data_IF_496695771190
#
_entry.id   IF_496695771190
#
_cell.length_a   1.000
_cell.length_b   1.000
_cell.length_c   1.000
_cell.angle_alpha   90.00
_cell.angle_beta   90.00
_cell.angle_gamma   90.00
#
_symmetry.space_group_name_H-M   'P 1'
#
loop_
_entity.id
_entity.type
_entity.pdbx_description
1 polymer ?
#
# COMPACT_ATOMS: atom_id res chain seq x y z
N UNK A 1 -38.52 -29.72 5.39
CA UNK A 1 -37.71 -30.27 5.89
C UNK A 1 -38.46 -30.45 7.16
N UNK A 2 -38.09 -31.87 7.71
CA UNK A 2 -38.75 -32.25 9.41
C UNK A 2 -37.71 -32.06 10.21
N UNK A 3 -38.25 -31.92 11.37
CA UNK A 3 -37.13 -31.29 12.73
C UNK A 3 -35.66 -32.45 12.39
N UNK A 4 -36.09 -33.44 11.90
CA UNK A 4 -35.32 -34.06 12.37
C UNK A 4 -34.37 -34.63 11.40
N UNK A 5 -34.87 -33.88 10.30
CA UNK A 5 -33.91 -34.07 8.82
C UNK A 5 -32.84 -32.25 8.75
N UNK A 6 -33.54 -31.62 9.74
CA UNK A 6 -32.81 -30.05 9.76
C UNK A 6 -31.83 -30.52 11.24
N UNK A 7 -31.99 -31.29 12.15
CA UNK A 7 -31.00 -31.62 13.28
C UNK A 7 -30.16 -32.47 12.57
N UNK A 8 -30.00 -33.64 11.30
CA UNK A 8 -29.48 -34.73 10.51
C UNK A 8 -28.25 -33.31 9.63
N UNK A 9 -29.22 -32.50 8.81
CA UNK A 9 -28.37 -31.87 7.82
C UNK A 9 -27.30 -30.85 8.99
N UNK A 10 -27.55 -30.09 9.67
CA UNK A 10 -26.55 -29.39 10.86
C UNK A 10 -25.41 -30.29 11.59
N UNK A 11 -25.56 -31.39 12.16
CA UNK A 11 -24.80 -32.05 12.94
C UNK A 11 -24.27 -32.61 11.61
N UNK A 12 -24.76 -32.89 10.31
CA UNK A 12 -23.53 -33.06 8.91
C UNK A 12 -23.02 -31.91 8.76
N UNK A 13 -23.08 -31.15 8.21
CA UNK A 13 -22.33 -29.69 8.14
C UNK A 13 -21.43 -29.45 9.03
N UNK A 14 -21.40 -29.78 10.82
CA UNK A 14 -20.55 -30.04 11.60
C UNK A 14 -19.56 -30.75 11.71
N UNK A 15 -19.73 -31.96 11.09
CA UNK A 15 -18.63 -32.74 10.55
C UNK A 15 -17.74 -32.54 9.51
N UNK A 16 -18.69 -31.67 8.18
CA UNK A 16 -18.03 -31.69 7.25
C UNK A 16 -16.87 -30.00 7.64
N UNK A 17 -17.04 -29.27 8.55
CA UNK A 17 -16.46 -28.09 8.66
C UNK A 17 -14.89 -28.51 9.40
N UNK A 18 -15.14 -29.75 10.44
CA UNK A 18 -14.14 -30.21 10.93
C UNK A 18 -13.58 -31.56 9.98
N UNK A 19 -14.02 -31.58 9.01
CA UNK A 19 -13.35 -32.64 8.20
C UNK A 19 -12.58 -31.97 7.14
N UNK A 20 -12.82 -30.31 6.79
CA UNK A 20 -12.37 -29.77 6.02
C UNK A 20 -11.03 -29.11 6.61
N UNK A 21 -11.18 -28.50 7.28
CA UNK A 21 -9.64 -28.24 8.93
C UNK A 21 -8.82 -29.19 8.66
N UNK A 22 -9.62 -30.67 9.22
CA UNK A 22 -8.61 -31.69 9.23
C UNK A 22 -7.83 -32.30 8.24
N UNK A 23 -8.28 -31.91 6.83
CA UNK A 23 -7.73 -32.11 5.68
C UNK A 23 -6.59 -31.13 5.71
N UNK A 24 -6.17 -30.16 6.03
CA UNK A 24 -4.96 -29.04 5.75
C UNK A 24 -4.20 -29.28 6.62
N UNK A 25 -4.84 -29.79 8.32
CA UNK A 25 -4.09 -30.55 9.46
C UNK A 25 -3.58 -31.19 8.75
N UNK A 26 -3.73 -32.59 8.16
CA UNK A 26 -3.43 -33.76 7.97
C UNK A 26 -2.78 -33.73 6.74
N UNK A 27 -3.14 -33.05 5.88
CA UNK A 27 -2.17 -32.91 4.87
C UNK A 27 -0.99 -32.20 5.20
N UNK A 28 -0.65 -31.41 6.18
CA UNK A 28 0.68 -31.11 6.05
C UNK A 28 1.49 -31.58 7.41
N UNK A 29 0.78 -32.94 7.73
CA UNK A 29 1.84 -33.43 9.11
C UNK A 29 1.75 -35.22 8.58
N UNK A 30 1.34 -35.00 7.07
CA UNK A 30 1.74 -36.27 5.95
C UNK A 30 2.85 -36.92 5.80
N UNK A 31 3.91 -36.19 6.38
CA UNK A 31 5.40 -37.17 6.36
C UNK A 31 5.77 -37.26 8.15
N UNK A 32 5.15 -36.87 8.93
CA UNK A 32 5.21 -37.31 10.29
C UNK A 32 4.32 -38.57 10.38
N UNK A 33 5.42 -39.36 11.70
CA UNK A 33 5.12 -40.80 11.73
C UNK A 33 4.17 -40.70 12.72
N UNK A 34 2.97 -41.63 12.20
CA UNK A 34 1.71 -42.44 13.04
C UNK A 34 2.22 -42.59 14.67
N UNK A 35 1.44 -41.39 15.40
CA UNK A 35 1.82 -40.86 17.10
C UNK A 35 2.54 -39.77 17.07
N UNK A 36 2.96 -39.28 16.60
CA UNK A 36 3.74 -37.65 16.77
C UNK A 36 2.75 -36.60 15.68
N UNK A 37 1.68 -36.83 15.62
CA UNK A 37 0.63 -36.42 15.17
C UNK A 37 -0.34 -35.56 16.35
N UNK A 38 -0.36 -34.51 16.73
CA UNK A 38 -1.90 -34.09 17.67
C UNK A 38 -2.75 -34.26 17.18
N UNK A 39 -3.45 -34.19 16.07
CA UNK A 39 -4.69 -34.36 15.34
C UNK A 39 -4.78 -35.02 14.11
N UNK A 40 -5.49 -35.54 13.53
CA UNK A 40 -5.71 -36.10 12.18
C UNK A 40 -6.64 -35.24 11.66
N UNK A 41 -7.39 -35.62 10.06
CA UNK A 41 -8.78 -35.42 10.07
C UNK A 41 -9.50 -35.93 10.42
N UNK A 42 -9.73 -36.68 10.83
CA UNK A 42 -10.65 -37.59 11.50
C UNK A 42 -10.97 -37.20 13.50
N UNK A 43 -9.85 -36.65 13.96
CA UNK A 43 -9.93 -35.99 15.34
C UNK A 43 -10.45 -34.47 14.92
N UNK A 44 -10.15 -34.03 13.70
CA UNK A 44 -10.95 -32.63 13.88
C UNK A 44 -12.41 -32.89 13.16
N UNK A 45 -12.39 -33.75 12.12
CA UNK A 45 -13.65 -34.37 11.80
C UNK A 45 -14.99 -34.05 13.21
N UNK A 46 -14.46 -35.33 14.02
CA UNK A 46 -15.41 -35.87 15.30
C UNK A 46 -15.05 -34.54 15.91
N UNK A 47 -14.55 -33.80 16.34
CA UNK A 47 -14.34 -32.04 17.37
C UNK A 47 -15.04 -31.57 16.97
N UNK A 48 -15.82 -30.98 15.67
CA UNK A 48 -16.62 -30.41 14.73
C UNK A 48 -18.09 -31.01 15.13
N UNK A 49 -18.30 -32.44 15.08
CA UNK A 49 -19.32 -33.02 15.35
C UNK A 49 -19.57 -32.89 16.97
N UNK A 50 -18.54 -32.74 17.97
CA UNK A 50 -18.70 -33.19 19.05
C UNK A 50 -19.08 -31.71 19.79
N UNK A 51 -18.66 -30.75 18.93
CA UNK A 51 -19.02 -29.09 19.34
C UNK A 51 -20.82 -28.97 18.61
N UNK A 52 -21.44 -29.70 17.57
CA UNK A 52 -22.45 -29.56 17.44
C UNK A 52 -23.76 -30.63 18.05
N UNK A 53 -22.70 -31.70 18.99
CA UNK A 53 -23.85 -32.22 19.50
C UNK A 53 -23.66 -31.38 20.91
N UNK A 54 -22.95 -31.07 21.36
CA UNK A 54 -22.61 -30.19 22.77
C UNK A 54 -23.90 -28.71 22.57
N UNK A 55 -23.48 -28.24 21.21
CA UNK A 55 -24.99 -26.99 21.26
C UNK A 55 -26.44 -27.22 21.51
N UNK A 56 -26.65 -28.76 20.50
CA UNK A 56 -28.00 -29.27 20.76
C UNK A 56 -28.18 -29.59 22.12
N UNK A 57 -27.45 -30.08 23.13
CA UNK A 57 -27.50 -30.72 24.60
C UNK A 57 -27.72 -29.14 25.17
N UNK A 58 -27.16 -28.78 24.82
CA UNK A 58 -27.65 -27.06 25.57
C UNK A 58 -28.58 -26.76 25.39
N UNK A 59 -29.34 -26.73 24.44
CA UNK A 59 -30.39 -26.41 24.11
C UNK A 59 -31.76 -27.26 24.95
N UNK A 60 -31.18 -28.01 25.30
CA UNK A 60 -32.48 -28.97 25.93
C UNK A 60 -31.77 -28.92 27.49
N UNK A 61 -30.82 -28.80 28.27
CA UNK A 61 -29.94 -29.56 29.34
C UNK A 61 -29.26 -28.20 30.14
N UNK A 62 -29.37 -27.28 29.34
CA UNK A 62 -28.60 -25.72 29.74
C UNK A 62 -27.16 -25.32 29.16
N UNK A 63 -27.01 -24.07 28.93
CA UNK A 63 -25.62 -23.77 28.74
C UNK A 63 -24.57 -24.00 29.39
N UNK A 64 -24.68 -24.89 30.44
CA UNK A 64 -23.60 -25.20 31.15
C UNK A 64 -22.49 -26.33 30.85
N UNK A 65 -23.47 -27.36 29.97
CA UNK A 65 -22.67 -28.36 29.43
C UNK A 65 -22.16 -27.86 28.16
N UNK A 66 -22.41 -27.20 27.58
CA UNK A 66 -21.49 -26.59 26.46
C UNK A 66 -19.94 -25.96 26.71
N UNK A 67 -20.39 -24.98 27.81
CA UNK A 67 -18.99 -24.63 28.79
C UNK A 67 -18.24 -25.56 29.18
N UNK A 68 -18.57 -27.36 29.78
CA UNK A 68 -17.59 -28.13 30.16
C UNK A 68 -17.39 -28.99 29.07
N UNK A 69 -18.20 -28.95 28.23
CA UNK A 69 -17.48 -30.19 27.05
C UNK A 69 -16.27 -29.26 26.26
N UNK A 70 -16.47 -27.66 26.05
CA UNK A 70 -15.64 -26.79 25.62
C UNK A 70 -14.49 -27.11 26.92
N UNK A 71 -14.02 -26.91 28.04
CA UNK A 71 -13.27 -26.77 28.87
C UNK A 71 -12.26 -28.05 28.87
N UNK A 72 -13.48 -29.44 28.77
CA UNK A 72 -13.15 -30.48 28.81
C UNK A 72 -11.98 -30.69 26.97
N UNK A 73 -12.68 -30.66 26.61
CA UNK A 73 -11.72 -30.38 24.95
C UNK A 73 -10.55 -29.60 25.31
N UNK A 74 -10.57 -28.34 25.16
CA UNK A 74 -9.32 -27.74 25.69
C UNK A 74 -8.28 -28.14 26.93
N UNK A 75 -8.89 -28.80 27.89
CA UNK A 75 -8.00 -29.26 28.47
C UNK A 75 -7.11 -30.66 28.38
N UNK A 76 -8.02 -31.13 27.44
CA UNK A 76 -7.57 -32.44 26.19
C UNK A 76 -6.36 -32.43 25.50
N UNK A 77 -6.81 -31.37 25.13
CA UNK A 77 -5.84 -30.31 23.58
C UNK A 77 -4.33 -29.78 24.06
N UNK A 78 -5.04 -29.10 25.70
CA UNK A 78 -3.59 -28.74 26.39
C UNK A 78 -3.06 -29.70 26.97
N UNK A 79 -3.40 -30.90 27.44
CA UNK A 79 -2.47 -31.89 28.05
C UNK A 79 -1.83 -32.73 26.97
N UNK A 80 -2.73 -33.26 25.57
CA UNK A 80 -1.69 -33.79 24.51
C UNK A 80 -0.78 -32.26 23.75
N UNK A 81 -0.79 -31.14 23.97
CA UNK A 81 0.00 -30.27 23.54
C UNK A 81 1.22 -30.26 24.65
N UNK A 82 1.22 -30.00 25.93
CA UNK A 82 2.52 -30.23 26.73
C UNK A 82 2.99 -31.62 26.75
N UNK A 83 2.18 -32.46 26.35
CA UNK A 83 2.91 -34.08 26.20
C UNK A 83 3.93 -34.18 25.15
N UNK A 84 3.00 -33.87 24.11
CA UNK A 84 4.22 -33.58 22.70
C UNK A 84 5.60 -32.66 23.02
N UNK A 85 5.33 -31.22 23.44
CA UNK A 85 6.04 -30.56 23.77
C UNK A 85 7.62 -31.45 24.70
N UNK A 86 7.47 -32.32 25.39
CA UNK A 86 8.65 -32.92 26.36
C UNK A 86 9.07 -33.83 25.59
N UNK A 87 8.41 -34.66 24.38
CA UNK A 87 8.75 -35.46 23.24
C UNK A 87 10.01 -35.53 22.34
N UNK A 88 8.87 -34.32 21.59
CA UNK A 88 9.63 -34.18 20.03
C UNK A 88 10.49 -32.94 19.88
N UNK A 89 10.28 -31.60 20.59
CA UNK A 89 11.20 -30.74 20.57
C UNK A 89 11.12 -29.70 19.83
N UNK A 90 10.97 -28.45 20.32
CA UNK A 90 10.94 -27.37 19.48
C UNK A 90 9.90 -26.56 18.61
N UNK A 91 9.27 -27.42 17.45
CA UNK A 91 8.43 -26.77 17.15
C UNK A 91 6.99 -27.49 16.67
N UNK A 92 6.52 -27.23 18.08
CA UNK A 92 4.99 -27.56 17.99
C UNK A 92 4.03 -26.22 18.18
N UNK A 93 3.09 -25.97 17.04
CA UNK A 93 2.70 -24.63 17.43
C UNK A 93 1.57 -24.54 18.26
N UNK A 94 1.15 -23.63 19.03
CA UNK A 94 -0.24 -23.28 19.69
C UNK A 94 -1.60 -23.37 18.88
N UNK A 95 -1.21 -23.13 17.19
CA UNK A 95 -2.22 -22.61 16.38
C UNK A 95 -3.12 -24.07 16.13
N UNK A 96 -2.67 -25.33 16.38
CA UNK A 96 -3.40 -26.87 16.48
C UNK A 96 -4.63 -26.70 17.53
N UNK A 97 -4.10 -26.42 18.95
CA UNK A 97 -5.10 -26.41 19.85
C UNK A 97 -5.63 -25.15 19.81
N UNK A 98 -5.29 -23.92 19.18
CA UNK A 98 -6.55 -22.78 18.98
C UNK A 98 -7.67 -23.28 17.41
N UNK A 99 -7.10 -24.22 16.64
CA UNK A 99 -8.09 -24.95 15.45
C UNK A 99 -8.60 -25.77 16.16
N UNK A 100 -8.39 -26.28 16.94
CA UNK A 100 -9.54 -28.03 17.36
C UNK A 100 -10.18 -26.94 18.60
N UNK A 101 -10.27 -26.31 19.49
CA UNK A 101 -10.81 -25.01 19.89
C UNK A 101 -12.18 -24.67 18.82
N UNK A 102 -11.56 -23.91 17.76
CA UNK A 102 -12.30 -23.51 17.23
C UNK A 102 -13.36 -24.27 15.89
N UNK A 103 -12.59 -25.19 15.74
CA UNK A 103 -13.80 -26.61 15.05
C UNK A 103 -14.90 -26.55 15.90
N UNK A 104 -14.56 -26.51 17.13
CA UNK A 104 -15.38 -26.77 18.38
C UNK A 104 -16.56 -25.77 17.89
N UNK A 105 -16.24 -24.58 18.60
CA UNK A 105 -16.69 -23.14 18.13
C UNK A 105 -17.56 -23.81 16.86
N UNK A 106 -17.41 -23.58 16.05
CA UNK A 106 -17.95 -23.73 14.63
C UNK A 106 -18.99 -24.93 14.28
N UNK A 107 -18.31 -25.92 14.90
CA UNK A 107 -19.77 -27.13 14.63
C UNK A 107 -20.65 -26.60 15.79
N UNK A 108 -20.55 -26.21 16.71
CA UNK A 108 -21.71 -25.63 17.49
C UNK A 108 -22.60 -24.29 16.93
N UNK A 109 -21.85 -23.49 16.21
CA UNK A 109 -22.56 -22.48 15.53
C UNK A 109 -23.39 -23.12 13.47
N UNK A 110 -22.61 -24.16 13.61
CA UNK A 110 -23.61 -24.98 12.31
C UNK A 110 -24.59 -25.90 13.01
N UNK A 111 -24.62 -26.15 14.21
CA UNK A 111 -25.82 -26.49 15.14
C UNK A 111 -26.90 -26.00 15.40
N UNK A 112 -26.48 -24.71 15.81
CA UNK A 112 -27.41 -23.75 16.31
C UNK A 112 -28.16 -23.00 14.95
N UNK A 113 -27.96 -23.10 13.75
CA UNK A 113 -28.82 -22.97 12.58
C UNK A 113 -27.69 -22.11 11.62
N UNK A 114 -27.06 -21.40 12.07
CA UNK A 114 -25.80 -20.48 11.69
C UNK A 114 -24.82 -20.94 10.56
N UNK A 115 -25.41 -22.18 9.52
CA UNK A 115 -24.48 -22.53 8.32
C UNK A 115 -23.75 -21.81 7.76
N UNK A 116 -23.84 -21.07 7.24
CA UNK A 116 -23.13 -19.97 6.33
C UNK A 116 -22.15 -19.32 7.40
N UNK A 117 -22.52 -18.38 8.22
CA UNK A 117 -21.59 -17.89 9.16
C UNK A 117 -20.11 -19.29 9.07
N UNK A 118 -20.73 -20.44 10.03
CA UNK A 118 -19.56 -21.48 10.17
C UNK A 118 -19.24 -22.29 9.49
N UNK A 119 -19.78 -22.08 8.05
CA UNK A 119 -18.78 -22.70 6.80
C UNK A 119 -18.32 -21.49 6.01
N UNK A 120 -18.21 -20.49 6.16
CA UNK A 120 -17.18 -19.29 5.98
C UNK A 120 -16.27 -19.22 6.96
N UNK A 121 -16.25 -18.98 8.05
CA UNK A 121 -14.99 -18.86 8.79
C UNK A 121 -14.24 -20.45 9.22
N UNK A 122 -15.06 -21.57 8.25
CA UNK A 122 -14.59 -22.52 8.22
C UNK A 122 -13.45 -22.70 7.25
N UNK A 123 -14.08 -22.09 5.98
CA UNK A 123 -13.07 -21.75 5.03
C UNK A 123 -11.91 -20.31 5.67
N UNK A 124 -12.26 -19.79 5.59
CA UNK A 124 -11.37 -18.78 6.04
C UNK A 124 -10.29 -19.65 7.12
N UNK A 125 -10.58 -20.36 7.79
CA UNK A 125 -9.73 -20.65 9.03
C UNK A 125 -8.80 -21.50 7.97
N UNK A 126 -9.43 -22.67 7.38
CA UNK A 126 -8.29 -23.87 6.37
C UNK A 126 -7.69 -22.69 5.28
N UNK A 127 -7.97 -21.51 4.78
CA UNK A 127 -7.36 -20.90 4.09
C UNK A 127 -5.73 -20.12 5.07
N UNK A 128 -6.37 -20.06 5.84
CA UNK A 128 -5.27 -18.97 7.25
C UNK A 128 -4.33 -19.89 7.15
N UNK A 129 -4.67 -21.51 7.65
CA UNK A 129 -3.75 -22.37 8.67
C UNK A 129 -3.06 -22.84 6.75
N UNK A 130 -3.90 -23.11 5.69
CA UNK A 130 -2.59 -23.82 4.70
C UNK A 130 -1.77 -22.58 4.30
N UNK A 131 -1.88 -21.18 4.32
CA UNK A 131 -1.02 -20.13 3.88
C UNK A 131 0.22 -20.36 5.06
N UNK A 132 0.23 -20.89 6.02
CA UNK A 132 1.00 -20.81 7.02
C UNK A 132 2.60 -21.22 6.47
N UNK A 133 3.11 -21.46 5.91
CA UNK A 133 4.42 -21.31 5.22
C UNK A 133 4.48 -20.29 4.29
N UNK A 134 3.99 -19.83 3.70
CA UNK A 134 4.07 -18.67 3.04
C UNK A 134 4.01 -17.10 3.82
N UNK A 135 3.16 -17.04 4.76
CA UNK A 135 3.50 -16.36 5.53
C UNK A 135 4.63 -15.82 6.46
N UNK A 136 5.21 -17.40 6.91
CA UNK A 136 6.20 -17.22 7.26
C UNK A 136 7.21 -17.18 6.87
N UNK A 137 7.18 -17.29 5.10
CA UNK A 137 8.44 -16.46 4.71
C UNK A 137 8.65 -15.12 4.21
N UNK A 138 7.29 -14.79 4.08
CA UNK A 138 7.10 -13.45 4.06
C UNK A 138 7.07 -12.85 5.70
N UNK A 139 7.37 -12.97 6.43
CA UNK A 139 7.61 -12.17 7.98
C UNK A 139 9.02 -12.60 7.52
N UNK A 140 9.74 -13.34 7.06
CA UNK A 140 11.25 -13.92 7.44
C UNK A 140 11.73 -13.06 6.44
N UNK A 141 11.30 -12.45 5.24
CA UNK A 141 11.85 -11.16 4.14
C UNK A 141 11.56 -10.11 4.56
N UNK A 142 10.65 -9.68 5.62
CA UNK A 142 11.03 -8.24 6.24
C UNK A 142 11.93 -7.85 7.06
N UNK A 143 12.44 -6.72 6.80
CA UNK A 143 13.60 -5.92 7.39
C UNK A 143 12.67 -5.60 8.54
N UNK A 144 13.58 -5.24 10.03
CA UNK A 144 12.89 -4.80 10.92
C UNK A 144 12.32 -3.21 10.95
N UNK A 145 13.27 -2.51 10.09
CA UNK A 145 13.10 -1.15 9.24
C UNK A 145 11.18 -1.32 8.57
N UNK A 146 11.55 -1.96 7.61
CA UNK A 146 10.13 -2.32 6.69
C UNK A 146 9.05 -2.48 8.25
N UNK A 147 9.21 -3.67 8.51
CA UNK A 147 7.77 -3.84 9.55
C UNK A 147 7.45 -2.65 10.38
N UNK A 148 8.40 -1.58 11.20
CA UNK A 148 8.51 -0.65 11.73
C UNK A 148 7.58 0.28 10.81
N UNK A 149 7.93 0.96 9.83
CA UNK A 149 7.77 1.13 8.59
C UNK A 149 5.87 0.87 8.42
N UNK A 150 5.21 -0.14 8.14
CA UNK A 150 3.97 -0.76 7.85
C UNK A 150 3.37 -0.74 9.10
N UNK A 151 3.65 -1.07 10.31
CA UNK A 151 3.35 -0.65 11.53
C UNK A 151 3.07 0.99 11.65
N UNK A 152 4.40 1.71 11.38
CA UNK A 152 3.72 3.31 11.37
C UNK A 152 2.59 3.96 10.80
N UNK A 153 2.63 3.34 9.49
CA UNK A 153 1.77 3.36 8.29
C UNK A 153 0.09 3.35 8.66
N UNK A 154 0.59 1.89 9.60
CA UNK A 154 -1.25 1.62 10.09
C UNK A 154 -1.93 2.51 11.39
N UNK A 155 -0.97 2.92 11.87
CA UNK A 155 -0.38 3.88 13.16
C UNK A 155 -1.22 5.19 12.58
N UNK A 156 -1.02 5.61 11.09
CA UNK A 156 -0.81 6.93 10.95
C UNK A 156 -2.70 7.05 10.10
N UNK A 157 -2.61 5.78 9.60
CA UNK A 157 -3.79 5.54 8.72
C UNK A 157 -5.21 5.03 9.51
N UNK A 158 -5.00 3.94 9.89
CA UNK A 158 -6.28 3.22 10.37
C UNK A 158 -6.42 3.49 12.02
N UNK A 159 -5.19 4.19 13.06
CA UNK A 159 -5.75 4.38 14.00
C UNK A 159 -5.77 6.04 14.29
N UNK A 160 -4.61 7.11 14.06
CA UNK A 160 -4.73 8.32 14.06
C UNK A 160 -5.90 9.14 13.22
N UNK A 161 -6.03 8.58 11.60
CA UNK A 161 -6.65 9.60 10.94
C UNK A 161 -8.13 9.58 11.19
N UNK A 162 -9.17 8.45 11.63
CA UNK A 162 -10.49 8.52 12.37
C UNK A 162 -10.27 9.49 13.43
N UNK A 163 -9.77 9.80 14.29
CA UNK A 163 -9.45 10.76 15.54
C UNK A 163 -9.71 11.80 15.20
N UNK A 164 -9.11 12.77 13.71
CA UNK A 164 -9.26 13.40 13.60
C UNK A 164 -10.05 14.10 12.92
N UNK A 165 -10.53 15.34 13.46
CA UNK A 165 -11.80 16.32 12.94
C UNK A 165 -12.21 16.68 11.47
N UNK A 166 -13.02 16.36 11.23
CA UNK A 166 -13.29 16.73 9.89
C UNK A 166 -14.29 18.06 9.69
N UNK A 167 -13.35 19.20 9.84
CA UNK A 167 -13.82 20.37 10.03
C UNK A 167 -12.60 21.37 9.83
N UNK A 168 -13.09 22.92 8.87
CA UNK A 168 -11.99 23.54 8.43
C UNK A 168 -11.84 24.41 10.33
N UNK A 169 -10.25 24.66 10.45
CA UNK A 169 -10.00 25.44 11.70
C UNK A 169 -8.56 26.66 10.71
N UNK A 170 -8.72 27.44 11.43
CA UNK A 170 -7.71 28.47 11.13
C UNK A 170 -8.36 29.53 10.69
N UNK A 171 -7.30 30.50 10.34
CA UNK A 171 -8.17 31.44 9.16
C UNK A 171 -8.62 31.09 8.10
N UNK A 172 -9.66 31.70 7.76
CA UNK A 172 -10.71 31.20 6.30
C UNK A 172 -11.27 29.88 5.98
N UNK A 173 -10.94 29.03 7.52
CA UNK A 173 -10.97 27.96 7.66
C UNK A 173 -10.33 27.05 6.62
N UNK A 174 -9.16 27.42 6.61
CA UNK A 174 -8.09 26.65 5.49
C UNK A 174 -7.84 25.59 5.75
N UNK A 175 -7.44 25.25 6.87
CA UNK A 175 -7.05 24.02 7.74
C UNK A 175 -7.98 22.75 7.85
N UNK A 176 -8.08 21.86 7.52
CA UNK A 176 -9.02 20.67 7.84
C UNK A 176 -7.91 19.67 8.23
N UNK A 177 -7.85 19.08 9.27
CA UNK A 177 -6.88 18.63 9.79
C UNK A 177 -6.89 16.94 9.20
N UNK A 178 -8.28 16.46 9.30
CA UNK A 178 -8.93 14.68 8.39
C UNK A 178 -8.24 14.83 7.48
N UNK A 179 -8.28 15.83 6.55
CA UNK A 179 -8.18 16.29 5.06
C UNK A 179 -6.85 16.72 4.57
N UNK A 180 -5.89 16.98 5.72
CA UNK A 180 -4.40 17.19 5.41
C UNK A 180 -3.73 15.78 5.95
N UNK A 181 -4.14 15.16 6.77
CA UNK A 181 -3.50 13.78 7.45
C UNK A 181 -4.24 12.72 6.30
N UNK A 182 -5.59 12.50 5.59
CA UNK A 182 -5.46 11.91 4.46
C UNK A 182 -4.63 12.03 3.00
N UNK A 183 -4.35 12.95 2.73
CA UNK A 183 -3.45 13.35 2.01
C UNK A 183 -1.96 12.76 2.67
N UNK A 184 -1.79 12.86 3.49
CA UNK A 184 -0.27 12.35 4.03
C UNK A 184 -0.10 10.79 3.75
N UNK A 185 -1.02 10.29 4.28
CA UNK A 185 -1.42 8.84 4.14
C UNK A 185 -1.10 8.33 3.07
N UNK A 186 -2.13 8.86 1.88
CA UNK A 186 -2.35 8.28 0.51
C UNK A 186 -1.13 8.58 0.05
N UNK A 187 0.16 9.59 -0.03
CA UNK A 187 1.12 10.38 -0.36
C UNK A 187 2.44 8.81 0.28
N UNK A 188 2.24 9.01 1.58
CA UNK A 188 2.98 7.48 2.32
C UNK A 188 2.74 5.95 1.72
N UNK A 189 1.28 6.22 1.43
CA UNK A 189 1.08 4.88 0.64
C UNK A 189 1.84 4.50 -0.35
N UNK A 190 1.78 5.18 -1.77
CA UNK A 190 2.32 5.61 -3.05
C UNK A 190 3.31 5.19 -2.69
N UNK A 191 4.02 5.97 -2.13
CA UNK A 191 5.91 5.78 -1.96
C UNK A 191 6.13 4.26 -1.14
N UNK A 192 5.25 3.97 0.08
CA UNK A 192 5.59 2.47 0.55
C UNK A 192 5.55 1.61 -0.50
N UNK A 193 4.30 1.76 -1.31
CA UNK A 193 4.25 0.71 -2.25
C UNK A 193 5.13 0.71 -3.51
N UNK A 194 5.57 2.16 -3.68
CA UNK A 194 7.19 1.93 -4.62
C UNK A 194 7.91 1.68 -4.12
N UNK A 195 8.55 1.97 -3.07
CA UNK A 195 9.80 1.08 -1.92
C UNK A 195 9.82 -0.54 -2.59
N UNK A 196 8.24 -1.12 -2.08
CA UNK A 196 8.24 -2.52 -2.06
C UNK A 196 8.10 -2.94 -3.44
N UNK A 197 7.66 -2.22 -4.49
CA UNK A 197 7.92 -2.93 -5.84
C UNK A 197 9.07 -3.02 -6.33
N UNK A 198 10.36 -1.97 -5.10
CA UNK A 198 11.82 -1.91 -5.87
C UNK A 198 12.51 -3.44 -5.09
N UNK A 199 11.96 -2.98 -3.98
CA UNK A 199 12.30 -4.95 -3.00
C UNK A 199 12.57 -6.33 -3.80
N UNK A 200 11.04 -6.08 -4.26
CA UNK A 200 9.87 -7.80 -4.62
C UNK A 200 11.13 -7.87 -6.27
N UNK A 201 11.28 -6.33 -7.00
CA UNK A 201 12.01 -6.36 -8.04
C UNK A 201 13.28 -6.81 -8.04
N UNK A 202 13.99 -7.45 -7.37
CA UNK A 202 15.19 -7.66 -7.09
C UNK A 202 16.20 -6.45 -7.35
N UNK A 203 17.66 -6.67 -7.08
CA UNK A 203 19.03 -5.98 -7.57
C UNK A 203 18.98 -6.25 -9.11
N UNK A 204 18.31 -6.88 -9.45
CA UNK A 204 18.88 -7.50 -11.21
C UNK A 204 18.46 -6.38 -12.14
N UNK A 205 17.21 -5.73 -11.72
CA UNK A 205 16.40 -4.64 -12.66
C UNK A 205 17.09 -3.50 -12.58
N UNK A 206 17.79 -3.51 -13.74
CA UNK A 206 18.67 -2.31 -14.38
C UNK A 206 18.45 -0.73 -14.37
N UNK A 207 18.08 -0.10 -14.25
CA UNK A 207 17.92 1.91 -13.48
C UNK A 207 16.88 2.24 -14.33
N UNK A 208 16.20 1.46 -15.17
CA UNK A 208 14.65 1.95 -16.30
C UNK A 208 13.62 0.48 -14.55
N UNK A 209 13.90 -0.22 -13.58
CA UNK A 209 12.96 -0.53 -13.04
C UNK A 209 13.25 0.28 -11.78
N UNK A 210 14.40 0.23 -11.46
CA UNK A 210 14.42 1.48 -10.31
C UNK A 210 14.08 2.85 -10.39
N UNK A 211 14.35 2.80 -11.64
CA UNK A 211 13.81 4.60 -12.22
C UNK A 211 12.14 4.85 -11.68
N UNK A 212 11.69 4.07 -12.22
CA UNK A 212 10.23 3.66 -12.52
C UNK A 212 9.82 3.96 -10.87
N UNK A 213 9.96 2.85 -9.89
CA UNK A 213 9.63 2.62 -8.52
C UNK A 213 10.29 3.09 -8.19
N UNK A 214 11.23 3.20 -7.95
CA UNK A 214 12.23 4.67 -6.94
C UNK A 214 11.65 5.89 -7.27
N UNK A 215 11.02 6.49 -8.57
CA UNK A 215 10.21 7.54 -8.70
C UNK A 215 9.15 7.66 -8.13
N UNK A 216 8.37 6.74 -7.86
CA UNK A 216 7.06 6.19 -7.02
C UNK A 216 7.29 6.96 -5.93
N UNK A 217 8.65 6.32 -5.04
CA UNK A 217 9.04 6.89 -3.72
C UNK A 217 9.53 8.44 -3.01
N UNK A 218 10.77 8.72 -4.23
CA UNK A 218 11.05 10.08 -4.12
C UNK A 218 11.62 10.16 -5.90
N UNK A 219 11.25 10.63 -6.70
CA UNK A 219 12.01 11.44 -7.44
C UNK A 219 13.20 12.47 -7.92
N UNK A 220 13.25 13.22 -7.04
CA UNK A 220 14.11 14.11 -6.36
C UNK A 220 15.29 13.27 -5.58
N UNK A 221 15.37 12.48 -5.02
CA UNK A 221 16.04 11.71 -4.35
C UNK A 221 17.03 10.82 -5.34
N UNK A 222 15.99 10.36 -6.13
CA UNK A 222 16.92 9.29 -7.23
C UNK A 222 16.90 10.11 -8.13
N UNK A 223 16.65 11.30 -8.63
CA UNK A 223 17.69 12.73 -9.39
C UNK A 223 19.05 12.77 -9.23
N UNK A 224 18.89 13.06 -7.27
CA UNK A 224 20.28 13.35 -6.90
C UNK A 224 21.09 12.52 -7.11
N UNK A 225 20.55 11.01 -6.87
CA UNK A 225 21.59 10.09 -6.53
C UNK A 225 22.35 9.87 -7.96
N UNK A 226 21.74 9.48 -8.79
CA UNK A 226 22.07 9.49 -10.26
C UNK A 226 23.06 10.05 -11.01
N UNK A 227 22.45 11.51 -10.57
CA UNK A 227 23.32 12.70 -11.06
C UNK A 227 24.50 12.48 -10.75
N UNK A 228 24.83 12.56 -8.98
CA UNK A 228 26.00 12.11 -8.60
C UNK A 228 27.02 10.92 -8.80
N UNK A 229 26.05 9.70 -9.46
CA UNK A 229 26.67 8.43 -10.21
C UNK A 229 27.87 8.74 -11.36
N UNK A 230 26.51 9.94 -12.41
CA UNK A 230 26.99 9.67 -13.59
C UNK A 230 28.57 10.49 -13.25
N UNK A 231 28.58 11.50 -12.13
CA UNK A 231 29.85 12.45 -12.33
C UNK A 231 31.39 11.25 -11.77
N UNK A 232 30.95 10.06 -10.97
CA UNK A 232 31.71 9.29 -11.17
C UNK A 232 32.05 8.19 -12.41
N UNK A 233 31.32 7.74 -12.71
CA UNK A 233 31.30 7.15 -14.17
C UNK A 233 29.87 7.89 -15.57
N UNK A 234 31.02 8.49 -16.31
CA UNK A 234 30.30 9.00 -17.40
C UNK A 234 29.82 7.96 -18.61
N UNK A 235 30.14 6.82 -18.53
CA UNK A 235 29.84 5.73 -19.39
C UNK A 235 28.51 5.15 -18.72
N UNK A 236 27.98 5.88 -17.70
CA UNK A 236 26.28 5.17 -17.05
C UNK A 236 25.43 6.25 -17.42
N UNK A 237 25.95 7.20 -18.08
CA UNK A 237 25.16 8.46 -18.25
C UNK A 237 23.61 8.65 -19.04
N UNK A 238 23.52 7.86 -20.17
CA UNK A 238 22.23 7.14 -21.26
C UNK A 238 21.46 6.86 -20.28
N UNK A 239 21.93 5.21 -19.35
CA UNK A 239 21.22 4.28 -18.71
C UNK A 239 20.74 4.84 -17.31
N UNK A 240 21.48 5.99 -16.79
CA UNK A 240 21.01 6.93 -15.30
C UNK A 240 20.18 7.80 -15.77
N UNK A 241 20.35 8.63 -16.97
CA UNK A 241 19.43 9.56 -17.23
C UNK A 241 17.98 8.82 -17.75
N UNK A 242 18.19 7.86 -18.32
CA UNK A 242 16.66 7.11 -18.15
C UNK A 242 16.20 6.74 -17.71
N UNK A 243 16.35 6.06 -16.37
CA UNK A 243 16.10 6.14 -14.85
C UNK A 243 15.40 7.55 -14.33
N UNK A 244 16.27 8.28 -14.65
CA UNK A 244 15.62 9.73 -13.72
C UNK A 244 14.38 10.08 -14.86
N UNK A 245 14.23 10.28 -16.01
CA UNK A 245 13.02 10.54 -16.82
C UNK A 245 12.06 9.49 -16.49
N UNK A 246 12.15 8.13 -16.57
CA UNK A 246 11.36 7.35 -15.95
C UNK A 246 10.93 7.79 -14.77
N UNK A 247 11.39 8.34 -13.38
CA UNK A 247 11.33 8.91 -12.18
C UNK A 247 10.20 9.78 -12.12
N UNK A 248 10.74 10.84 -12.77
CA UNK A 248 10.06 12.39 -13.14
C UNK A 248 8.49 12.05 -13.86
N UNK A 249 8.71 11.16 -14.64
CA UNK A 249 7.11 10.69 -15.58
C UNK A 249 6.45 9.77 -14.35
N UNK A 250 6.74 9.11 -13.57
CA UNK A 250 5.86 8.78 -12.36
C UNK A 250 4.97 9.91 -11.55
N UNK A 251 5.42 11.17 -11.54
CA UNK A 251 4.78 12.29 -11.07
C UNK A 251 3.71 11.76 -11.52
N UNK A 252 3.45 12.23 -12.95
CA UNK A 252 2.12 12.60 -13.89
C UNK A 252 1.00 11.21 -14.00
N UNK A 253 0.97 10.17 -13.45
CA UNK A 253 -0.23 9.64 -13.21
C UNK A 253 -0.13 9.46 -11.84
N UNK A 254 0.59 9.42 -10.93
CA UNK A 254 -0.12 10.19 -9.57
C UNK A 254 -1.00 11.77 -9.42
N UNK A 255 -0.20 12.65 -10.08
CA UNK A 255 -0.91 13.62 -10.30
C UNK A 255 -2.26 13.73 -10.81
N UNK A 256 -2.55 13.08 -11.87
CA UNK A 256 -3.84 12.57 -12.53
C UNK A 256 -4.50 11.95 -11.72
N UNK A 257 -4.26 10.83 -11.04
CA UNK A 257 -5.12 9.82 -9.57
C UNK A 257 -5.11 10.71 -8.73
N UNK A 258 -4.55 11.34 -8.25
CA UNK A 258 -4.91 12.49 -6.77
C UNK A 258 -5.48 13.52 -6.83
N UNK A 259 -6.09 14.15 -7.94
CA UNK A 259 -6.73 15.07 -8.74
C UNK A 259 -8.11 14.80 -8.89
N UNK A 260 -8.03 13.55 -9.93
CA UNK A 260 -9.21 12.75 -10.03
C UNK A 260 -10.15 12.12 -9.02
N UNK A 261 -9.14 11.44 -8.07
CA UNK A 261 -10.14 11.17 -6.19
C UNK A 261 -10.63 12.46 -5.88
N UNK A 262 -10.06 13.51 -5.99
CA UNK A 262 -10.58 14.94 -5.40
C UNK A 262 -11.72 15.63 -6.20
N UNK A 263 -11.35 15.87 -7.48
CA UNK A 263 -12.83 16.66 -8.11
C UNK A 263 -12.07 15.83 -9.58
N UNK A 264 -13.42 14.70 -9.60
CA UNK A 264 -13.61 13.79 -11.00
C UNK A 264 -13.80 15.08 -12.17
N UNK A 265 -13.94 16.01 -12.12
CA UNK A 265 -13.95 17.35 -12.97
C UNK A 265 -12.85 17.46 -13.57
N UNK A 266 -11.72 17.31 -13.07
CA UNK A 266 -10.33 17.92 -13.63
C UNK A 266 -9.64 16.35 -14.41
N UNK A 267 -10.25 15.27 -14.35
CA UNK A 267 -9.81 14.31 -15.08
C UNK A 267 -9.60 14.72 -16.64
N UNK A 268 -10.77 14.70 -17.17
CA UNK A 268 -10.67 15.48 -18.47
C UNK A 268 -9.85 16.55 -18.69
N UNK A 269 -9.57 17.84 -18.04
CA UNK A 269 -8.69 18.78 -18.67
C UNK A 269 -7.43 18.08 -18.56
N UNK A 270 -6.91 17.86 -17.50
CA UNK A 270 -5.97 17.36 -17.18
C UNK A 270 -5.11 16.33 -18.12
N UNK A 271 -6.27 15.29 -18.51
CA UNK A 271 -6.12 14.21 -19.46
C UNK A 271 -4.47 14.95 -20.71
N UNK A 272 -4.84 15.59 -21.48
CA UNK A 272 -4.03 16.15 -22.72
C UNK A 272 -2.41 16.66 -21.94
N UNK A 273 -2.84 17.60 -20.78
CA UNK A 273 -1.55 18.52 -20.63
C UNK A 273 -0.65 17.16 -20.03
N UNK A 274 -1.07 16.43 -19.18
CA UNK A 274 -0.52 15.13 -18.51
C UNK A 274 0.18 14.11 -19.29
N UNK A 275 -0.70 13.81 -20.09
CA UNK A 275 -0.14 12.63 -21.64
C UNK A 275 1.01 13.43 -22.57
N UNK A 276 0.83 14.81 -22.84
CA UNK A 276 2.15 15.35 -23.73
C UNK A 276 3.30 15.42 -22.58
N UNK A 277 2.70 15.79 -21.83
CA UNK A 277 4.30 16.17 -20.36
C UNK A 277 5.13 14.56 -20.38
N UNK A 278 3.94 13.95 -20.23
CA UNK A 278 5.00 12.17 -19.81
C UNK A 278 5.55 11.90 -21.14
N UNK A 279 4.70 12.19 -22.12
CA UNK A 279 5.59 11.62 -23.73
C UNK A 279 6.60 12.27 -23.85
N UNK A 280 6.72 13.84 -23.82
CA UNK A 280 8.12 13.97 -23.90
C UNK A 280 9.16 13.56 -22.61
N UNK A 281 8.98 12.56 -22.01
CA UNK A 281 9.66 11.94 -20.84
C UNK A 281 9.81 10.66 -21.08
N UNK A 282 9.49 10.03 -21.61
CA UNK A 282 9.19 8.49 -21.49
C UNK A 282 9.71 8.28 -23.24
N UNK A 283 9.85 9.39 -24.01
CA UNK A 283 9.87 9.23 -25.58
C UNK A 283 11.35 9.22 -25.62
N UNK A 284 12.39 10.22 -24.90
CA UNK A 284 13.62 10.00 -24.89
C UNK A 284 14.41 8.91 -23.47
N UNK A 285 13.31 8.60 -22.70
CA UNK A 285 13.96 7.39 -22.21
C UNK A 285 14.05 6.09 -22.32
N UNK A 286 12.63 5.75 -23.71
CA UNK A 286 12.68 4.64 -24.40
C UNK A 286 14.14 4.79 -25.47
N UNK A 287 14.21 6.12 -26.16
CA UNK A 287 15.00 5.96 -26.80
C UNK A 287 16.73 6.14 -26.39
N UNK A 288 17.02 6.10 -25.42
CA UNK A 288 18.21 6.47 -25.04
C UNK A 288 18.25 4.70 -24.40
N UNK A 289 17.19 3.96 -24.03
CA UNK A 289 17.38 2.29 -23.44
C UNK A 289 17.57 2.04 -24.46
N UNK A 290 17.14 1.97 -25.39
CA UNK A 290 17.86 1.12 -26.55
C UNK A 290 19.40 1.61 -27.20
N UNK A 291 20.23 2.21 -26.73
CA UNK A 291 21.54 2.74 -27.32
C UNK A 291 22.11 2.46 -25.87
N UNK A 292 21.68 2.21 -24.69
CA UNK A 292 22.84 1.19 -23.17
C UNK A 292 22.17 -0.15 -23.31
N UNK A 293 22.24 -1.19 -24.55
CA UNK A 293 21.19 -2.25 -23.89
C UNK A 293 22.91 -3.35 -23.89
N UNK A 294 23.85 -2.74 -23.39
CA UNK A 294 25.35 -3.65 -23.34
C UNK A 294 25.75 -3.24 -22.32
N UNK A 295 25.25 -2.43 -21.02
CA UNK A 295 25.91 -2.17 -19.60
C UNK A 295 24.92 -2.49 -18.35
N UNK A 296 25.06 -3.62 -17.99
CA UNK A 296 24.10 -3.60 -16.86
C UNK A 296 24.82 -3.32 -15.56
N UNK A 297 24.59 -2.46 -14.89
CA UNK A 297 25.11 -1.85 -13.22
C UNK A 297 24.50 -2.96 -12.66
N UNK A 298 25.17 -3.37 -11.76
CA UNK A 298 24.81 -4.51 -10.86
C UNK A 298 24.18 -3.39 -8.89
N UNK A 299 24.34 -1.79 -9.41
CA UNK A 299 24.54 -1.25 -8.48
C UNK A 299 23.06 -1.39 -7.96
N UNK A 300 22.82 -1.78 -6.69
CA UNK A 300 21.67 -1.98 -5.70
C UNK A 300 21.76 -0.07 -5.23
N UNK A 301 20.50 0.25 -5.85
CA UNK A 301 19.95 1.83 -5.20
C UNK A 301 19.48 0.94 -3.87
N UNK A 302 19.44 1.57 -2.68
CA UNK A 302 18.71 1.31 -1.32
C UNK A 302 18.20 2.70 -1.16
N UNK A 303 16.99 2.84 -1.06
CA UNK A 303 16.01 3.88 -0.65
C UNK A 303 16.29 3.68 0.79
N UNK A 304 16.56 4.90 1.75
CA UNK A 304 16.39 4.92 2.79
C UNK A 304 14.53 4.99 3.06
N UNK A 305 14.13 3.93 4.02
CA UNK A 305 12.98 3.90 4.41
C UNK A 305 12.10 5.27 4.58
N UNK A 306 10.79 5.17 3.78
CA UNK A 306 10.28 6.57 3.60
C UNK A 306 9.29 6.51 4.30
N UNK A 307 9.35 6.03 4.58
CA UNK A 307 8.04 6.23 6.18
C UNK A 307 8.43 6.50 7.14
N UNK A 308 9.12 7.62 7.70
CA UNK A 308 9.35 8.30 8.51
C UNK A 308 8.30 9.05 9.75
N UNK A 309 8.03 8.66 10.58
CA UNK A 309 6.86 9.45 11.13
C UNK A 309 7.46 11.41 10.96
N UNK A 310 8.65 11.63 11.20
CA UNK A 310 8.90 12.95 11.17
C UNK A 310 8.95 13.44 9.58
N UNK A 311 8.83 12.14 8.54
CA UNK A 311 8.91 13.24 7.12
C UNK A 311 7.47 12.91 6.91
N UNK A 312 6.95 11.87 7.46
CA UNK A 312 5.25 12.33 7.19
C UNK A 312 4.57 13.78 7.98
N UNK A 313 5.05 14.14 9.54
CA UNK A 313 4.67 15.25 10.11
C UNK A 313 4.95 16.72 9.51
N UNK A 314 6.15 16.29 9.08
CA UNK A 314 7.11 17.43 7.81
C UNK A 314 6.37 17.57 6.65
N UNK A 315 5.73 17.09 6.15
CA UNK A 315 4.97 16.72 4.75
C UNK A 315 3.50 16.87 5.56
N UNK A 316 2.68 16.86 6.66
CA UNK A 316 1.38 17.64 6.92
C UNK A 316 1.58 19.06 6.90
N UNK A 317 2.74 19.48 7.62
CA UNK A 317 3.17 20.79 8.04
C UNK A 317 3.54 21.44 6.44
N UNK A 318 4.01 20.99 5.32
CA UNK A 318 4.04 21.43 4.41
C UNK A 318 2.53 21.89 3.86
N UNK A 319 2.07 20.93 3.65
CA UNK A 319 0.67 21.58 3.30
C UNK A 319 -0.51 21.88 3.83
N UNK A 320 -0.52 21.93 5.25
CA UNK A 320 -1.02 22.93 6.27
C UNK A 320 -0.66 24.13 5.81
N UNK A 321 0.60 24.57 5.75
CA UNK A 321 0.68 26.25 5.02
C UNK A 321 0.94 26.34 3.67
N UNK A 322 0.93 25.62 2.88
CA UNK A 322 0.48 26.06 1.04
C UNK A 322 -0.77 26.40 1.34
N UNK A 323 -1.85 25.59 2.20
CA UNK A 323 -2.86 25.63 2.47
C UNK A 323 -3.39 26.93 2.76
N UNK A 324 -2.80 27.25 3.77
CA UNK A 324 -3.03 28.60 4.26
C UNK A 324 -2.84 29.91 3.17
N UNK A 325 -1.53 30.20 2.66
CA UNK A 325 -0.51 31.15 1.89
C UNK A 325 -1.68 30.60 0.58
N UNK A 326 -2.05 29.58 -0.09
CA UNK A 326 -3.37 29.53 -0.75
C UNK A 326 -4.49 30.28 -0.38
N UNK A 327 -4.62 30.07 0.56
CA UNK A 327 -6.45 31.19 0.43
C UNK A 327 -6.18 32.57 0.90
N UNK A 328 -4.34 32.98 1.46
CA UNK A 328 -4.32 34.18 1.80
C UNK A 328 -4.30 35.07 0.57
N UNK A 329 -3.01 33.86 -0.33
CA UNK A 329 -3.08 34.99 -1.62
C UNK A 329 -3.92 34.74 -2.34
N UNK A 330 -5.25 33.83 -2.51
CA UNK A 330 -6.59 34.09 -2.92
C UNK A 330 -7.05 35.34 -2.89
N UNK A 331 -7.04 35.62 -2.09
CA UNK A 331 -7.66 36.69 -1.37
C UNK A 331 -7.38 37.65 -1.37
N UNK A 332 -5.90 37.89 -1.76
CA UNK A 332 -5.09 39.32 -1.57
C UNK A 332 -5.36 39.19 -3.49
N UNK A 333 -4.60 38.15 -4.02
CA UNK A 333 -3.98 38.84 -4.73
C UNK A 333 -4.71 37.98 -6.34
N UNK A 334 -6.08 37.06 -5.97
CA UNK A 334 -6.55 36.28 -6.73
C UNK A 334 -6.26 35.48 -7.35
N UNK A 335 -6.38 34.65 -8.83
CA UNK A 335 -6.03 33.50 -9.59
C UNK A 335 -4.46 33.57 -9.74
N UNK A 336 -4.06 34.91 -9.74
CA UNK A 336 -2.27 35.25 -10.21
C UNK A 336 -1.48 35.00 -9.02
N UNK A 337 -2.33 35.48 -7.77
CA UNK A 337 -1.51 34.49 -6.25
C UNK A 337 -1.45 33.21 -5.91
N UNK A 338 -2.34 32.51 -6.71
CA UNK A 338 -2.76 31.17 -6.90
C UNK A 338 -1.53 30.41 -7.58
N UNK A 339 -1.36 30.75 -9.30
CA UNK A 339 -0.61 30.41 -9.94
C UNK A 339 1.06 30.71 -9.15
N UNK A 340 1.03 31.96 -8.80
CA UNK A 340 2.39 32.70 -8.51
C UNK A 340 2.77 31.21 -7.02
N UNK A 341 1.68 30.98 -6.13
CA UNK A 341 1.98 29.72 -5.22
C UNK A 341 2.21 28.56 -6.00
N UNK A 342 1.63 28.04 -6.80
CA UNK A 342 1.80 27.11 -7.36
C UNK A 342 3.35 26.62 -7.92
N UNK A 343 3.47 28.09 -8.79
CA UNK A 343 5.04 28.02 -8.96
C UNK A 343 6.32 27.76 -8.13
N UNK A 344 5.86 28.41 -6.86
CA UNK A 344 6.70 28.42 -5.95
C UNK A 344 7.01 27.15 -5.36
N UNK A 345 5.49 26.82 -4.77
CA UNK A 345 5.46 25.14 -4.19
C UNK A 345 5.86 24.23 -5.22
N UNK A 346 5.95 24.23 -6.28
CA UNK A 346 6.75 23.14 -6.93
C UNK A 346 7.95 22.52 -7.15
N UNK A 347 8.95 24.10 -6.63
CA UNK A 347 10.35 23.89 -6.26
C UNK A 347 10.83 22.92 -5.97
N UNK A 348 9.57 22.47 -4.66
CA UNK A 348 9.64 21.73 -3.36
C UNK A 348 9.18 20.33 -3.78
N UNK A 349 7.96 20.47 -4.04
CA UNK A 349 7.01 19.11 -4.39
C UNK A 349 5.45 19.64 -4.74
N UNK A 350 5.32 18.86 -6.08
CA UNK A 350 4.29 19.15 -6.96
C UNK A 350 2.56 18.82 -5.90
N UNK A 351 3.30 17.59 -5.47
CA UNK A 351 2.19 17.12 -4.59
C UNK A 351 1.06 17.90 -3.71
N UNK A 352 1.76 18.81 -2.86
CA UNK A 352 0.86 19.46 -1.84
C UNK A 352 0.34 20.48 -2.01
N UNK A 353 0.84 21.12 -3.45
CA UNK A 353 -0.09 21.90 -4.19
C UNK A 353 -1.10 21.70 -5.06
N UNK A 354 -0.37 20.69 -5.50
CA UNK A 354 -1.53 19.77 -6.65
C UNK A 354 -3.62 19.13 -5.74
N UNK A 355 -2.52 19.15 -4.46
CA UNK A 355 -4.07 18.83 -3.32
C UNK A 355 -4.91 19.81 -3.35
N UNK A 356 -3.88 20.99 -2.79
CA UNK A 356 -4.55 22.30 -2.65
C UNK A 356 -5.41 22.58 -3.87
N UNK A 357 -5.17 22.60 -5.15
CA UNK A 357 -5.86 23.27 -6.37
C UNK A 357 -6.84 22.72 -6.46
N UNK A 358 -6.87 20.65 -6.40
CA UNK A 358 -7.56 20.16 -6.69
C UNK A 358 -8.61 20.52 -5.97
N UNK A 359 -8.50 20.43 -4.44
CA UNK A 359 -9.92 20.77 -3.71
C UNK A 359 -10.17 22.22 -3.66
N UNK A 360 -9.51 23.16 -3.65
CA UNK A 360 -10.16 24.38 -3.99
C UNK A 360 -10.85 24.60 -5.43
N UNK A 361 -10.63 23.53 -6.58
CA UNK A 361 -11.50 23.33 -7.74
C UNK A 361 -12.84 23.31 -7.37
N UNK A 362 -13.03 22.01 -6.48
CA UNK A 362 -14.42 21.67 -5.83
C UNK A 362 -15.56 23.10 -5.34
N UNK A 363 -15.09 24.51 -4.62
CA UNK A 363 -15.88 25.27 -4.34
C UNK A 363 -15.47 26.89 -4.84
N UNK A 364 -14.12 26.84 -4.58
CA UNK A 364 -13.54 28.47 -4.47
C UNK A 364 -12.53 28.61 -5.88
N UNK A 365 -12.55 27.86 -6.49
CA UNK A 365 -11.89 27.90 -8.29
C UNK A 365 -12.17 27.42 -9.48
N UNK A 366 -12.12 27.98 -10.35
CA UNK A 366 -12.31 27.19 -11.59
C UNK A 366 -11.51 26.57 -12.05
N UNK A 367 -12.19 25.09 -12.42
CA UNK A 367 -11.24 23.86 -12.94
C UNK A 367 -10.16 24.39 -13.66
N UNK A 368 -10.30 25.22 -14.68
CA UNK A 368 -9.21 25.42 -15.37
C UNK A 368 -8.04 26.13 -15.11
N UNK A 369 -8.50 27.19 -13.91
CA UNK A 369 -7.08 27.88 -13.29
C UNK A 369 -6.45 26.69 -12.47
N UNK A 370 -7.07 26.01 -11.84
CA UNK A 370 -6.81 24.29 -10.99
C UNK A 370 -5.90 23.86 -12.26
N UNK A 371 -6.17 23.51 -13.22
CA UNK A 371 -5.29 22.47 -14.22
C UNK A 371 -4.11 23.42 -14.55
N UNK A 372 -4.04 24.35 -15.24
CA UNK A 372 -3.11 25.49 -15.09
C UNK A 372 -2.20 25.94 -13.96
N UNK A 373 -2.47 25.96 -12.77
CA UNK A 373 -1.63 26.03 -11.60
C UNK A 373 -1.06 24.55 -11.69
N UNK A 374 -1.61 23.46 -11.40
CA UNK A 374 -0.83 22.27 -10.95
C UNK A 374 -0.25 21.70 -12.18
N UNK A 375 -0.57 22.14 -13.42
CA UNK A 375 0.88 22.35 -14.91
C UNK A 375 1.76 23.20 -14.76
N UNK A 376 1.56 24.05 -13.78
CA UNK A 376 2.74 25.21 -13.75
C UNK A 376 3.44 24.53 -12.85
N UNK A 377 3.18 24.34 -11.60
CA UNK A 377 3.45 22.88 -10.51
C UNK A 377 4.81 21.86 -11.05
N UNK A 378 4.43 21.30 -11.47
CA UNK A 378 4.57 20.68 -12.52
C UNK A 378 6.22 20.48 -13.66
N UNK A 379 5.74 22.06 -14.13
CA UNK A 379 7.13 22.71 -15.26
C UNK A 379 7.93 23.31 -14.10
N UNK A 380 8.13 24.00 -12.58
CA UNK A 380 8.99 24.21 -12.05
C UNK A 380 9.56 22.91 -11.64
N UNK A 381 8.80 22.32 -11.10
CA UNK A 381 9.91 20.59 -10.83
C UNK A 381 10.32 19.97 -11.39
N UNK A 382 9.95 19.74 -12.86
CA UNK A 382 10.91 19.33 -13.99
C UNK A 382 11.82 20.99 -14.57
N UNK A 383 11.99 21.85 -14.25
CA UNK A 383 13.06 22.71 -14.26
C UNK A 383 13.84 22.60 -13.38
N UNK A 384 13.64 22.56 -11.88
CA UNK A 384 14.16 21.97 -10.80
C UNK A 384 15.10 20.99 -11.02
N UNK A 385 14.59 19.98 -11.72
CA UNK A 385 15.29 18.57 -11.56
C UNK A 385 15.76 18.85 -12.51
N UNK A 386 15.85 19.62 -13.72
CA UNK A 386 16.83 19.81 -14.92
C UNK A 386 17.97 20.31 -14.61
N UNK A 387 17.92 21.65 -13.59
CA UNK A 387 19.02 21.92 -12.97
C UNK A 387 19.68 21.59 -12.03
N UNK A 388 19.25 20.48 -11.48
CA UNK A 388 19.84 19.84 -10.51
C UNK A 388 20.73 18.10 -11.33
N UNK A 389 20.24 17.88 -12.72
CA UNK A 389 20.61 17.28 -13.42
C UNK A 389 21.74 17.72 -14.19
N UNK A 390 21.80 19.14 -14.44
CA UNK A 390 22.91 19.84 -15.08
C UNK A 390 23.67 20.44 -14.15
N UNK A 391 23.45 20.61 -13.08
CA UNK A 391 24.69 21.29 -12.11
C UNK A 391 25.52 19.91 -11.65
N UNK A 392 24.89 18.90 -11.16
CA UNK A 392 25.27 18.08 -10.61
C UNK A 392 26.26 16.83 -11.34
N UNK A 393 25.61 16.57 -12.10
CA UNK A 393 25.47 15.41 -13.89
C UNK A 393 26.66 15.57 -14.62
N UNK A 394 26.13 16.92 -14.52
CA UNK A 394 27.57 17.91 -15.68
C UNK A 394 26.75 17.92 -17.43
N UNK A 395 27.48 18.11 -18.01
CA UNK A 395 26.85 18.52 -19.55
C UNK A 395 26.22 17.57 -20.16
N UNK A 396 26.76 16.43 -20.22
CA UNK A 396 25.98 15.09 -20.52
C UNK A 396 24.88 15.06 -20.39
N UNK A 397 24.81 14.82 -18.96
CA UNK A 397 23.58 14.38 -18.53
C UNK A 397 22.47 15.47 -18.46
N UNK A 398 23.24 16.82 -18.06
CA UNK A 398 21.95 18.14 -18.74
C UNK A 398 21.64 17.88 -19.81
N UNK A 399 22.37 17.86 -20.66
CA UNK A 399 21.39 17.81 -22.30
C UNK A 399 20.41 16.14 -22.23
N UNK A 400 20.77 15.58 -21.67
CA UNK A 400 20.16 13.95 -21.76
C UNK A 400 18.63 14.07 -20.99
N UNK A 401 18.77 15.06 -19.86
CA UNK A 401 17.25 15.22 -18.94
C UNK A 401 17.11 16.77 -18.82
N UNK A 402 17.86 17.48 -19.00
CA UNK A 402 17.40 18.75 -19.23
C UNK A 402 16.67 19.10 -20.63
N UNK A 403 16.70 18.57 -21.87
CA UNK A 403 16.20 18.97 -22.74
C UNK A 403 14.95 18.14 -23.00
N UNK A 404 14.66 16.89 -22.39
CA UNK A 404 13.35 16.27 -22.44
C UNK A 404 12.40 17.23 -21.35
N UNK A 405 12.92 17.60 -19.88
CA UNK A 405 12.32 17.67 -19.02
C UNK A 405 11.86 19.42 -19.33
N UNK A 406 12.61 20.62 -20.36
CA UNK A 406 12.44 21.36 -21.05
C UNK A 406 11.06 21.51 -22.06
N UNK A 407 11.64 20.73 -22.63
CA UNK A 407 10.17 19.92 -23.65
C UNK A 407 8.79 20.03 -23.09
N UNK A 408 8.81 18.63 -21.98
CA UNK A 408 7.97 18.37 -21.08
C UNK A 408 7.26 19.95 -20.29
N UNK A 409 8.07 20.21 -20.43
CA UNK A 409 7.76 21.88 -19.40
C UNK A 409 6.73 22.92 -20.49
N UNK A 410 7.52 22.71 -21.93
CA UNK A 410 7.04 23.81 -22.43
C UNK A 410 5.53 23.14 -23.25
N UNK A 411 5.56 21.92 -23.61
CA UNK A 411 4.33 20.80 -24.31
C UNK A 411 3.24 20.61 -23.06
N UNK A 412 3.39 20.70 -21.77
CA UNK A 412 2.68 21.09 -20.54
C UNK A 412 2.00 22.55 -20.82
N UNK A 413 2.76 23.39 -20.47
CA UNK A 413 2.14 24.85 -20.70
C UNK A 413 1.17 25.02 -21.96
N UNK A 414 1.68 24.88 -23.14
CA UNK A 414 0.96 25.09 -24.03
C UNK A 414 -0.04 23.75 -24.63
N UNK A 415 0.19 23.04 -23.93
CA UNK A 415 -1.29 22.10 -24.17
C UNK A 415 -2.00 22.39 -23.19
N UNK A 416 -1.95 22.69 -21.77
CA UNK A 416 -2.63 23.29 -20.99
C UNK A 416 -3.42 25.04 -21.58
N UNK A 417 -3.02 25.88 -21.98
CA UNK A 417 -3.64 26.52 -22.74
C UNK A 417 -4.29 26.47 -23.67
N UNK A 418 -3.98 25.58 -24.59
CA UNK A 418 -5.17 25.45 -25.83
C UNK A 418 -6.07 24.41 -25.67
N UNK A 419 -6.22 23.46 -24.40
CA UNK A 419 -7.09 22.79 -23.95
C UNK A 419 -8.42 23.63 -22.96
N UNK A 420 -7.73 23.66 -22.26
CA UNK A 420 -8.37 24.43 -21.35
C UNK A 420 -9.15 25.60 -21.15
N UNK A 421 -8.31 26.77 -22.00
CA UNK A 421 -8.99 28.03 -22.07
C UNK A 421 -9.90 27.58 -23.26
#
# INVERSE_FOLDING_TARGET
>A
MTEIQQTFYFLSVSLAIGLLIGVERGWKEREAEEGHRIAGVRTYGLIGLMGGCSALLAGHIGALIFGLAFAGLAAALTTAYVVNLRYVGKDVGITSLVSGLLVFVLGALAAIGEVTISAAFAVVTTLLLGYKPLLHRWVNALEAEELRAGIRLLLISVVLLPLLPNRGYGPWQALNPYVIWWMVVLIAAISFVGYFAIKIGGTTRGAIFTGLFGGLASSTALTLHFSRMTRQDAALTPMLSTGILLACGTMFPRMLLVASLLNNGLFQPMLVPVVVMMLFLYLPALWYSRMSAHKKSDTAFSFDNPLELKTALGFGLLLALVMLLGKMLRNWFGNVGMLALAAASGVADVDAISLLLARMSQTDLAVGDAVMGIVIAAAVNNLVKGGMSTVIGGKAMGLRVGLPLLASTAGGLVSAWLWVE
#
